data_IF_012270319755
#
_entry.id   IF_012270319755
#
_cell.length_a   1.000
_cell.length_b   1.000
_cell.length_c   1.000
_cell.angle_alpha   90.00
_cell.angle_beta   90.00
_cell.angle_gamma   90.00
#
_symmetry.space_group_name_H-M   'P 1'
#
loop_
_entity.id
_entity.type
_entity.pdbx_description
1 polymer ?
#
# COMPACT_ATOMS: atom_id res chain seq x y z
N UNK A 1 -31.03 4.75 -4.10
CA UNK A 1 -29.78 5.07 -3.65
C UNK A 1 -28.80 3.82 -3.41
N UNK A 2 -29.46 2.51 -2.73
CA UNK A 2 -28.60 1.70 -2.79
C UNK A 2 -27.43 1.37 -3.92
N UNK A 3 -28.52 1.29 -5.34
CA UNK A 3 -28.05 0.61 -6.10
C UNK A 3 -26.68 1.70 -7.01
N UNK A 4 -26.87 3.16 -6.96
CA UNK A 4 -25.79 3.37 -7.12
C UNK A 4 -24.32 3.71 -6.42
N UNK A 5 -24.35 3.43 -5.33
CA UNK A 5 -23.29 3.16 -4.28
C UNK A 5 -22.85 1.53 -4.35
N UNK A 6 -23.96 0.84 -4.54
CA UNK A 6 -23.24 -0.71 -5.20
C UNK A 6 -22.84 -0.79 -6.81
N UNK A 7 -22.85 -0.02 -7.80
CA UNK A 7 -22.31 0.32 -8.94
C UNK A 7 -21.11 1.12 -8.79
N UNK A 8 -20.99 2.27 -7.82
CA UNK A 8 -19.96 3.13 -7.95
C UNK A 8 -18.62 2.22 -7.08
N UNK A 9 -18.69 0.85 -6.19
CA UNK A 9 -17.75 0.15 -5.20
C UNK A 9 -17.51 -0.85 -6.39
N UNK A 10 -18.09 -1.13 -7.29
CA UNK A 10 -17.91 -2.17 -8.51
C UNK A 10 -16.96 -1.67 -9.54
N UNK A 11 -17.10 -0.28 -9.60
CA UNK A 11 -16.34 0.46 -10.74
C UNK A 11 -14.96 0.43 -10.01
N UNK A 12 -15.06 0.83 -8.53
CA UNK A 12 -13.56 1.50 -8.00
C UNK A 12 -12.61 -0.26 -7.96
N UNK A 13 -13.63 -1.61 -7.48
CA UNK A 13 -13.13 -2.54 -7.60
C UNK A 13 -12.89 -3.08 -8.73
N UNK A 14 -13.59 -3.02 -10.22
CA UNK A 14 -13.36 -3.21 -11.46
C UNK A 14 -12.15 -2.77 -12.37
N UNK A 15 -11.71 -1.49 -11.40
CA UNK A 15 -10.63 -1.18 -12.13
C UNK A 15 -9.54 -0.97 -11.18
N UNK A 16 -9.42 -1.58 -9.72
CA UNK A 16 -8.32 -1.04 -8.56
C UNK A 16 -7.72 -3.19 -8.75
N UNK A 17 -8.71 -3.68 -8.98
CA UNK A 17 -8.12 -5.49 -8.58
C UNK A 17 -7.57 -6.02 -9.99
N UNK A 18 -7.65 -5.47 -10.68
CA UNK A 18 -6.77 -6.25 -12.13
C UNK A 18 -5.47 -5.20 -12.22
N UNK A 19 -5.53 -4.22 -11.90
CA UNK A 19 -4.12 -3.42 -11.15
C UNK A 19 -3.45 -3.96 -10.30
N UNK A 20 -4.21 -4.09 -8.96
CA UNK A 20 -3.87 -4.59 -7.88
C UNK A 20 -3.17 -6.19 -7.80
N UNK A 21 -3.95 -6.94 -8.96
CA UNK A 21 -3.24 -8.43 -9.31
C UNK A 21 -2.16 -8.61 -10.36
N UNK A 22 -2.02 -7.58 -10.82
CA UNK A 22 -0.90 -7.35 -11.61
C UNK A 22 0.75 -6.64 -10.82
N UNK A 23 0.57 -5.90 -10.37
CA UNK A 23 1.23 -5.31 -9.56
C UNK A 23 2.33 -6.12 -8.94
N UNK A 24 2.51 -7.43 -8.13
CA UNK A 24 3.11 -8.19 -8.02
C UNK A 24 3.99 -8.98 -9.08
N UNK A 25 3.72 -8.92 -10.23
CA UNK A 25 4.76 -9.41 -11.64
C UNK A 25 5.38 -8.49 -12.02
N UNK A 26 4.65 -7.11 -11.87
CA UNK A 26 5.77 -5.84 -12.62
C UNK A 26 6.52 -5.24 -11.13
N UNK A 27 5.92 -5.32 -9.90
CA UNK A 27 6.72 -4.62 -9.34
C UNK A 27 8.17 -4.90 -8.96
N UNK A 28 9.02 -3.60 -9.28
CA UNK A 28 10.17 -3.80 -9.34
C UNK A 28 11.52 -4.47 -8.18
N UNK A 29 12.32 -5.35 -8.55
CA UNK A 29 12.86 -5.44 -6.89
C UNK A 29 13.18 -4.32 -6.30
N UNK A 30 13.27 -4.67 -4.79
CA UNK A 30 13.64 -3.97 -3.66
C UNK A 30 15.43 -3.77 -3.54
N UNK A 31 15.71 -2.64 -3.86
CA UNK A 31 17.06 -2.77 -4.09
C UNK A 31 17.35 -2.27 -2.23
N UNK A 32 18.75 -2.45 -2.47
CA UNK A 32 19.63 -2.59 -1.51
C UNK A 32 19.39 -1.19 -0.10
N UNK A 33 18.85 -0.34 -0.75
CA UNK A 33 19.15 1.31 -0.41
C UNK A 33 17.92 1.19 0.64
N UNK A 34 16.67 0.31 -0.13
CA UNK A 34 15.48 0.10 0.35
C UNK A 34 15.15 -0.66 1.36
N UNK A 35 15.88 -1.77 1.66
CA UNK A 35 16.08 -2.63 2.69
C UNK A 35 16.61 -2.43 3.81
N UNK A 36 17.68 -1.30 3.68
CA UNK A 36 17.86 -0.58 4.65
C UNK A 36 17.13 0.63 5.80
N UNK A 37 15.58 1.02 4.73
CA UNK A 37 14.88 1.92 5.34
C UNK A 37 14.14 1.33 6.92
N UNK A 38 13.78 2.19 7.39
CA UNK A 38 12.66 1.61 8.87
C UNK A 38 11.83 0.77 8.53
N UNK A 39 11.13 1.01 7.22
CA UNK A 39 9.90 0.17 7.27
C UNK A 39 10.41 -1.22 6.79
N UNK A 40 11.36 -1.50 6.14
CA UNK A 40 12.24 -3.03 5.95
C UNK A 40 12.17 -3.44 7.76
N UNK A 41 12.35 -3.42 8.41
CA UNK A 41 12.60 -3.61 9.92
C UNK A 41 11.62 -4.16 10.67
N UNK A 42 10.27 -3.43 10.20
CA UNK A 42 8.96 -4.04 10.68
C UNK A 42 8.21 -5.14 10.31
N UNK A 43 8.79 -5.52 8.69
CA UNK A 43 8.32 -6.39 8.28
C UNK A 43 8.07 -7.78 8.70
N UNK A 44 7.48 -8.28 8.44
CA UNK A 44 7.16 -10.33 9.08
C UNK A 44 8.31 -10.47 8.86
N UNK A 45 8.90 -11.17 9.51
CA UNK A 45 9.79 -12.62 8.59
C UNK A 45 9.29 -13.86 8.98
N UNK A 46 8.20 -14.30 9.89
CA UNK A 46 8.11 -15.74 10.05
C UNK A 46 6.44 -15.90 10.22
N UNK A 47 5.63 -16.92 10.01
CA UNK A 47 4.39 -16.75 10.08
C UNK A 47 3.08 -15.99 11.28
N UNK A 48 3.87 -16.25 12.66
CA UNK A 48 3.42 -15.54 13.76
C UNK A 48 3.46 -13.98 13.64
N UNK A 49 4.84 -13.51 13.16
CA UNK A 49 4.27 -12.12 12.90
C UNK A 49 3.76 -11.61 11.56
N UNK A 50 3.38 -12.52 10.58
CA UNK A 50 2.55 -12.00 9.93
C UNK A 50 1.40 -12.26 10.14
N UNK A 51 0.69 -12.62 11.19
CA UNK A 51 -0.52 -12.95 11.61
C UNK A 51 -1.16 -11.42 12.57
N UNK A 52 0.25 -11.42 13.20
CA UNK A 52 0.13 -9.73 13.82
C UNK A 52 0.45 -8.71 13.31
N UNK A 53 1.11 -8.57 11.89
CA UNK A 53 0.79 -7.78 10.86
C UNK A 53 -0.49 -7.55 10.41
N UNK A 54 -1.09 -9.07 10.12
CA UNK A 54 -2.76 -8.71 9.50
C UNK A 54 -3.62 -8.45 10.34
N UNK A 55 -3.40 -8.79 11.49
CA UNK A 55 -4.32 -7.55 12.89
C UNK A 55 -4.12 -6.60 12.95
N UNK A 56 -2.72 -5.87 12.78
CA UNK A 56 -2.54 -4.91 13.02
C UNK A 56 -3.05 -3.71 11.56
N UNK A 57 -2.44 -4.20 10.60
CA UNK A 57 -3.17 -3.71 9.13
C UNK A 57 -4.70 -3.33 9.27
N UNK A 58 -5.57 -3.91 10.05
CA UNK A 58 -6.63 -3.39 10.32
C UNK A 58 -7.05 -2.13 11.43
N UNK A 59 -5.83 -1.74 12.08
CA UNK A 59 -6.18 -0.88 13.15
C UNK A 59 -5.56 0.15 12.67
N UNK A 60 -4.32 0.00 11.81
CA UNK A 60 -3.66 0.97 10.84
C UNK A 60 -4.18 1.45 10.12
N UNK A 61 -4.74 0.54 9.56
CA UNK A 61 -6.18 1.22 8.28
C UNK A 61 -7.12 2.12 8.67
N UNK A 62 -7.51 2.05 9.99
CA UNK A 62 -8.86 2.59 9.93
C UNK A 62 -8.38 3.58 11.17
N UNK A 63 -7.06 4.01 11.40
CA UNK A 63 -6.34 5.23 12.46
C UNK A 63 -6.17 6.22 11.32
N UNK A 64 -5.67 5.35 10.10
CA UNK A 64 -5.25 6.67 8.85
C UNK A 64 -6.36 6.98 8.25
N UNK A 65 -7.32 5.86 8.19
CA UNK A 65 -8.69 6.44 7.34
C UNK A 65 -9.54 7.64 8.12
N UNK A 66 -9.47 7.07 8.97
CA UNK A 66 -9.92 8.18 10.41
C UNK A 66 -9.16 9.79 10.53
N UNK A 67 -8.17 9.68 10.52
CA UNK A 67 -7.12 10.66 10.11
C UNK A 67 -7.60 11.31 9.06
N UNK A 68 -7.27 10.84 7.83
CA UNK A 68 -7.34 11.74 6.59
C UNK A 68 -8.35 11.53 5.63
N UNK A 69 -8.67 10.83 5.76
CA UNK A 69 -10.67 10.78 5.21
C UNK A 69 -11.65 11.43 6.55
N UNK A 70 -11.86 11.04 7.32
CA UNK A 70 -12.96 11.66 8.17
C UNK A 70 -12.34 13.00 9.16
N UNK A 71 -11.36 13.15 9.15
CA UNK A 71 -10.88 14.72 9.50
C UNK A 71 -10.19 15.52 8.03
N UNK A 72 -9.10 15.26 7.79
CA UNK A 72 -8.06 16.38 7.38
C UNK A 72 -8.75 15.89 5.67
N UNK A 73 -9.41 15.55 4.62
CA UNK A 73 -10.11 15.71 3.94
C UNK A 73 -11.65 16.53 3.99
N UNK A 74 -12.26 15.59 5.20
CA UNK A 74 -13.59 16.64 5.37
C UNK A 74 -14.18 17.94 5.56
N UNK A 75 -12.29 18.38 6.77
CA UNK A 75 -12.00 19.52 6.98
C UNK A 75 -11.49 20.61 5.66
N UNK A 76 -10.29 20.13 5.00
CA UNK A 76 -10.39 21.02 3.74
C UNK A 76 -11.42 20.99 2.97
N UNK A 77 -12.29 20.06 2.10
CA UNK A 77 -13.98 20.09 1.81
C UNK A 77 -14.67 21.31 2.20
N UNK A 78 -14.09 21.63 3.54
CA UNK A 78 -15.19 22.93 4.01
C UNK A 78 -14.68 24.27 3.54
N UNK A 79 -13.41 23.75 2.73
CA UNK A 79 -12.87 25.69 2.66
C UNK A 79 -12.43 25.53 0.86
N UNK A 80 -12.00 24.38 0.93
CA UNK A 80 -11.86 24.10 -0.89
C UNK A 80 -12.65 22.97 -1.91
N UNK A 81 -12.26 23.16 -3.12
CA UNK A 81 -13.33 21.97 -3.76
C UNK A 81 -12.96 20.62 -3.44
N UNK A 82 -13.89 19.82 -3.77
CA UNK A 82 -13.33 18.22 -3.37
C UNK A 82 -12.39 17.89 -3.91
N UNK A 83 -11.81 17.92 -5.32
CA UNK A 83 -10.59 17.48 -5.86
C UNK A 83 -8.88 18.04 -5.15
N UNK A 84 -9.33 19.33 -5.12
CA UNK A 84 -8.20 20.59 -4.52
C UNK A 84 -8.34 19.66 -3.10
N UNK A 85 -8.93 19.46 -2.29
CA UNK A 85 -9.03 18.66 -0.84
C UNK A 85 -8.74 17.43 -0.82
N UNK A 86 -9.09 16.36 -1.99
CA UNK A 86 -8.72 15.24 -2.48
C UNK A 86 -6.96 15.17 -2.48
N UNK A 87 -6.26 16.24 -3.42
CA UNK A 87 -5.38 16.10 -3.51
C UNK A 87 -4.08 16.52 -2.60
N UNK A 88 -4.76 17.26 -1.34
CA UNK A 88 -4.28 17.79 -0.29
C UNK A 88 -3.85 16.90 0.68
N UNK A 89 -4.60 16.01 1.13
CA UNK A 89 -5.13 15.24 1.55
C UNK A 89 -4.29 14.02 1.53
N UNK A 90 -4.09 13.67 0.25
CA UNK A 90 -3.09 12.86 -0.07
C UNK A 90 -1.75 12.66 -0.11
N UNK A 91 -1.71 14.21 -0.30
CA UNK A 91 0.11 14.55 -0.38
C UNK A 91 0.44 14.96 1.10
N UNK A 92 -0.45 15.24 1.83
CA UNK A 92 -0.22 14.69 3.49
C UNK A 92 0.23 13.12 3.84
N UNK A 93 -1.10 12.59 3.29
CA UNK A 93 -0.76 10.87 3.50
C UNK A 93 0.74 10.91 2.85
N UNK A 94 1.02 11.00 2.11
CA UNK A 94 2.51 10.68 1.47
C UNK A 94 3.55 11.32 2.26
N UNK A 95 3.39 12.59 2.76
CA UNK A 95 4.55 13.17 3.33
C UNK A 95 4.50 11.99 4.78
N UNK A 96 2.95 11.58 5.71
CA UNK A 96 3.55 11.02 6.54
C UNK A 96 4.08 9.34 6.54
N UNK A 97 3.96 9.23 5.18
CA UNK A 97 4.97 7.62 4.37
C UNK A 97 6.35 7.93 4.34
N UNK A 98 6.79 9.44 4.65
CA UNK A 98 8.68 9.39 4.34
C UNK A 98 9.47 9.04 4.68
N UNK A 99 9.12 7.47 6.03
CA UNK A 99 9.83 6.62 6.52
C UNK A 99 10.00 5.52 5.44
N UNK A 100 8.88 5.01 4.39
CA UNK A 100 9.12 4.18 3.51
C UNK A 100 9.97 4.61 2.10
N UNK A 101 10.75 6.14 2.52
CA UNK A 101 11.90 6.18 1.23
C UNK A 101 10.58 6.84 0.15
N UNK A 102 11.45 7.96 -0.84
CA UNK A 102 10.60 8.35 -1.80
C UNK A 102 9.61 7.81 -2.64
N UNK A 103 9.58 6.09 -3.20
CA UNK A 103 9.33 5.88 -3.80
C UNK A 103 8.38 5.04 -2.77
N UNK A 104 7.73 4.54 -1.59
CA UNK A 104 7.12 4.43 -0.85
C UNK A 104 6.28 5.99 -0.48
N UNK A 105 6.73 6.48 -0.45
CA UNK A 105 5.86 8.01 -0.24
C UNK A 105 5.02 8.62 -1.57
N UNK A 106 5.57 8.34 -2.38
CA UNK A 106 5.16 8.45 -3.82
C UNK A 106 3.68 7.56 -4.09
N UNK A 107 4.02 5.88 -3.89
CA UNK A 107 3.23 5.09 -4.00
C UNK A 107 1.63 4.95 -3.03
N UNK A 108 2.04 5.51 -1.71
CA UNK A 108 1.42 6.12 -0.66
C UNK A 108 0.59 7.08 -0.78
N UNK A 109 1.02 8.01 -1.67
CA UNK A 109 0.44 9.02 -2.04
C UNK A 109 -0.35 9.24 -3.06
N UNK A 110 -0.51 8.05 -4.19
CA UNK A 110 -1.08 7.62 -5.28
C UNK A 110 -2.17 6.69 -4.40
N UNK A 111 -1.86 5.58 -3.83
CA UNK A 111 -2.60 4.75 -2.69
C UNK A 111 -3.82 5.74 -2.38
N UNK A 112 -3.23 7.05 -1.37
CA UNK A 112 -4.20 7.88 -0.76
C UNK A 112 -5.12 8.75 -1.99
N UNK A 113 -4.77 8.96 -2.90
CA UNK A 113 -5.86 9.50 -4.07
C UNK A 113 -7.00 8.66 -4.45
N UNK A 114 -6.33 7.24 -4.19
CA UNK A 114 -7.56 6.12 -4.85
C UNK A 114 -8.64 5.80 -4.30
N UNK A 115 -8.19 5.63 -2.55
CA UNK A 115 -8.95 5.26 -1.79
C UNK A 115 -9.96 6.58 -1.14
N UNK A 116 -9.39 7.68 -1.19
CA UNK A 116 -9.96 9.23 -1.34
C UNK A 116 -10.60 9.28 -2.04
N UNK A 117 -11.00 9.34 -3.29
CA UNK A 117 -11.43 9.33 -4.03
C UNK A 117 -12.93 8.03 -3.69
N UNK A 118 -12.24 6.80 -4.26
CA UNK A 118 -13.48 6.17 -3.60
C UNK A 118 -14.21 6.28 -2.54
N UNK A 119 -13.83 7.30 -1.38
CA UNK A 119 -14.70 7.44 0.08
C UNK A 119 -15.50 8.45 -0.62
N UNK A 120 -15.18 9.54 -1.45
CA UNK A 120 -15.81 10.55 -2.05
C UNK A 120 -17.12 10.11 -2.68
N UNK A 121 -16.89 8.92 -3.35
CA UNK A 121 -17.96 8.32 -4.18
C UNK A 121 -18.74 7.56 -3.48
N UNK A 122 -18.25 6.31 -2.79
CA UNK A 122 -19.22 5.80 -1.97
C UNK A 122 -20.03 6.29 -0.71
N UNK A 123 -19.23 7.22 0.09
CA UNK A 123 -19.46 7.91 1.01
C UNK A 123 -19.05 7.09 2.56
N UNK A 124 -18.66 5.95 2.68
CA UNK A 124 -18.96 4.61 3.18
C UNK A 124 -17.29 4.69 4.15
N UNK A 125 -17.00 4.82 5.06
CA UNK A 125 -15.76 5.09 6.12
C UNK A 125 -14.89 3.81 5.66
N UNK A 126 -16.08 2.43 6.15
CA UNK A 126 -15.50 1.33 6.73
C UNK A 126 -15.39 1.10 5.52
N UNK A 127 -15.50 0.98 3.92
CA UNK A 127 -15.51 0.37 2.73
C UNK A 127 -13.75 0.97 2.38
N UNK A 128 -13.85 2.10 2.94
CA UNK A 128 -11.80 2.62 3.13
C UNK A 128 -10.72 2.13 3.90
N UNK A 129 -11.42 1.97 4.82
CA UNK A 129 -11.02 0.85 6.15
C UNK A 129 -10.72 -0.50 5.62
N UNK A 130 -11.45 -1.37 4.84
CA UNK A 130 -11.29 -2.61 4.37
C UNK A 130 -10.36 -2.55 3.42
N UNK A 131 -10.21 -1.61 2.54
CA UNK A 131 -9.72 -1.40 0.98
C UNK A 131 -8.33 -1.56 1.50
N UNK A 132 -8.33 -0.10 2.52
CA UNK A 132 -6.59 0.33 3.15
C UNK A 132 -5.99 -1.28 3.63
N UNK A 133 -6.70 -1.89 4.67
CA UNK A 133 -6.31 -2.95 5.51
C UNK A 133 -5.74 -3.85 4.70
N UNK A 134 -6.86 -4.66 3.59
CA UNK A 134 -6.23 -5.37 2.48
C UNK A 134 -5.11 -5.10 1.82
N UNK A 135 -5.02 -3.92 1.63
CA UNK A 135 -3.38 -3.34 0.77
C UNK A 135 -2.60 -3.71 1.60
N UNK A 136 -2.45 -3.13 2.69
CA UNK A 136 -1.34 -3.62 3.74
C UNK A 136 -0.98 -5.10 4.04
N UNK A 137 -2.17 -5.93 4.42
CA UNK A 137 -2.12 -7.19 3.97
C UNK A 137 -1.14 -8.22 3.36
N UNK A 138 -1.67 -7.38 1.89
CA UNK A 138 -1.13 -7.88 0.59
C UNK A 138 -0.11 -7.75 0.00
N UNK A 139 0.50 -6.27 0.81
CA UNK A 139 2.08 -5.66 0.29
C UNK A 139 2.65 -6.42 1.31
N UNK A 140 2.26 -7.34 2.59
CA UNK A 140 2.92 -7.04 3.81
C UNK A 140 3.17 -8.75 3.50
N UNK A 141 2.01 -9.52 2.78
CA UNK A 141 2.33 -10.84 2.37
C UNK A 141 3.13 -10.79 1.16
N UNK A 142 3.43 -10.00 -0.14
CA UNK A 142 4.33 -10.22 -1.17
C UNK A 142 5.50 -9.67 -0.55
N UNK A 143 6.03 -8.50 0.38
CA UNK A 143 7.47 -8.21 0.35
C UNK A 143 7.87 -9.99 1.68
N UNK A 144 6.95 -10.00 2.31
CA UNK A 144 7.44 -11.58 3.24
C UNK A 144 7.66 -12.79 2.29
N UNK A 145 6.88 -13.05 1.39
CA UNK A 145 7.56 -14.02 0.31
C UNK A 145 8.72 -13.87 -0.40
N UNK A 146 8.73 -13.09 -0.84
CA UNK A 146 10.28 -12.01 -1.16
C UNK A 146 11.32 -11.96 -0.52
N UNK A 147 10.99 -11.76 0.92
CA UNK A 147 12.60 -11.84 1.27
C UNK A 147 12.47 -12.93 2.19
N UNK A 148 11.84 -14.03 2.31
CA UNK A 148 11.72 -15.83 2.64
C UNK A 148 12.48 -16.02 1.47
N UNK A 149 12.38 -16.12 0.26
CA UNK A 149 12.58 -16.70 -1.21
C UNK A 149 14.06 -16.58 -0.88
N UNK A 150 15.07 -18.39 -1.10
CA UNK A 150 16.64 -17.66 -1.17
C UNK A 150 16.84 -17.12 -2.14
N UNK A 151 18.22 -16.20 -2.19
CA UNK A 151 19.18 -15.56 -3.12
C UNK A 151 19.24 -16.44 -4.24
N UNK A 152 19.05 -16.22 -5.49
CA UNK A 152 19.69 -17.23 -6.31
C UNK A 152 21.10 -17.35 -6.41
N UNK A 153 21.48 -18.28 -5.69
CA UNK A 153 23.18 -18.63 -5.62
C UNK A 153 23.48 -18.42 -7.03
N UNK A 154 24.56 -16.93 -7.66
CA UNK A 154 24.87 -16.78 -8.74
C UNK A 154 26.06 -18.35 -8.84
N UNK A 155 25.08 -19.24 -9.67
CA UNK A 155 26.03 -21.09 -10.22
C UNK A 155 27.72 -20.13 -10.49
N UNK A 156 28.34 -20.71 -9.21
CA UNK A 156 29.99 -20.34 -9.66
C UNK A 156 29.95 -21.07 -11.23
N UNK A 157 30.50 -20.14 -11.99
CA UNK A 157 30.88 -20.59 -13.56
C UNK A 157 32.31 -21.57 -13.11
N UNK A 158 31.92 -23.02 -13.84
CA UNK A 158 32.93 -23.93 -13.47
C UNK A 158 34.83 -23.48 -13.69
N UNK A 159 34.84 -23.46 -12.45
CA UNK A 159 36.38 -23.67 -11.99
C UNK A 159 36.89 -23.85 -13.38
N UNK A 160 37.51 -23.26 -13.98
CA UNK A 160 38.33 -23.56 -14.99
C UNK A 160 40.02 -24.14 -14.42
N UNK A 161 40.14 -25.36 -14.90
CA UNK A 161 41.61 -25.69 -14.26
C UNK A 161 42.61 -25.44 -14.86
N UNK A 162 43.71 -24.68 -13.61
CA UNK A 162 44.58 -24.36 -14.25
C UNK A 162 45.59 -25.71 -14.34
N UNK A 163 45.64 -25.59 -16.11
CA UNK A 163 46.67 -26.61 -16.90
C UNK A 163 48.11 -25.70 -15.85
N UNK A 164 48.96 -26.57 -15.42
CA UNK A 164 50.32 -26.24 -15.26
C UNK A 164 50.71 -27.34 -16.58
#
# INVERSE_FOLDING_TARGET
MADAAGACATVVLVLFLPLWLRLPRVWPPVTEQERALPSFLILPRDRAEFRRWAAGSVVWAAGEELAYRAFVLAYLGTWMPKPAALILSAGMFALAHGYQGRRGALLAGIFGLVVGGAYLVVGFLYFAIALHALWDIWVGYVLYRRLAAPTPVASAGPATPATG
#
